data_IF_702830206255
#
_entry.id   IF_702830206255
#
_cell.length_a   1.000
_cell.length_b   1.000
_cell.length_c   1.000
_cell.angle_alpha   90.00
_cell.angle_beta   90.00
_cell.angle_gamma   90.00
#
_symmetry.space_group_name_H-M   'P 1'
#
loop_
_entity.id
_entity.type
_entity.pdbx_description
1 polymer ?
#
# COMPACT_ATOMS: atom_id res chain seq x y z
N UNK A 1 13.67 7.94 7.43
CA UNK A 1 12.56 8.85 6.24
C UNK A 1 12.59 8.39 5.41
N UNK A 2 11.50 8.24 4.34
CA UNK A 2 11.02 7.65 2.93
C UNK A 2 10.08 8.67 2.49
N UNK A 3 10.10 8.67 0.72
CA UNK A 3 11.16 8.01 0.30
C UNK A 3 12.28 9.09 0.32
N UNK A 4 13.32 8.36 -0.31
CA UNK A 4 14.78 9.27 0.12
C UNK A 4 15.05 10.52 -0.46
N UNK A 5 14.25 10.99 -1.15
CA UNK A 5 14.02 12.11 -1.76
C UNK A 5 13.64 13.41 -0.85
N UNK A 6 12.93 12.67 0.26
CA UNK A 6 11.95 13.41 0.97
C UNK A 6 13.06 13.58 1.86
N UNK A 7 14.08 12.86 2.24
CA UNK A 7 15.10 12.44 3.48
C UNK A 7 16.25 14.01 2.77
N UNK A 8 16.66 13.50 1.56
CA UNK A 8 17.54 14.68 0.91
C UNK A 8 16.45 15.66 1.33
N UNK A 9 15.84 16.49 0.62
CA UNK A 9 15.28 17.88 1.06
C UNK A 9 15.00 18.14 2.73
N UNK A 10 15.11 16.89 3.76
CA UNK A 10 14.90 17.18 4.65
C UNK A 10 16.23 17.74 5.51
N UNK A 11 17.93 17.26 4.86
CA UNK A 11 18.74 17.04 5.10
C UNK A 11 19.65 18.30 4.71
N UNK A 12 19.10 18.52 3.54
CA UNK A 12 19.44 20.01 2.84
C UNK A 12 19.30 20.85 3.37
N UNK A 13 17.72 21.31 3.70
CA UNK A 13 17.27 22.49 3.41
C UNK A 13 16.93 23.13 4.67
N UNK A 14 17.44 22.00 5.98
CA UNK A 14 17.27 22.39 7.39
C UNK A 14 18.69 21.46 8.56
N UNK A 15 18.87 20.21 8.22
CA UNK A 15 19.69 19.76 9.02
C UNK A 15 20.91 19.96 8.71
N UNK A 16 21.72 21.04 7.42
CA UNK A 16 23.26 20.84 6.95
C UNK A 16 23.28 22.39 7.09
N UNK A 17 21.85 23.10 6.98
CA UNK A 17 22.00 24.38 7.13
C UNK A 17 22.34 25.18 8.65
N UNK A 18 21.83 23.99 9.77
CA UNK A 18 21.99 24.24 10.97
C UNK A 18 20.19 24.84 11.52
N UNK A 19 19.60 24.31 12.40
CA UNK A 19 17.86 24.37 13.04
C UNK A 19 18.35 25.81 13.76
N UNK A 20 16.90 26.21 13.31
CA UNK A 20 16.56 27.27 13.98
C UNK A 20 15.72 27.07 15.27
N UNK A 21 15.69 28.29 16.27
CA UNK A 21 14.29 28.06 17.22
C UNK A 21 13.39 28.04 16.81
N UNK A 22 12.40 27.31 17.47
CA UNK A 22 11.11 27.08 17.07
C UNK A 22 10.04 27.62 18.42
N UNK A 23 9.56 28.80 17.51
CA UNK A 23 8.60 29.45 18.23
C UNK A 23 7.40 28.33 18.92
N UNK A 24 7.28 28.11 20.15
CA UNK A 24 6.62 27.07 20.73
C UNK A 24 4.66 27.41 20.91
N UNK A 25 4.68 29.29 20.81
CA UNK A 25 3.67 29.71 20.76
C UNK A 25 3.21 30.88 20.14
N UNK A 26 1.70 31.38 19.76
CA UNK A 26 1.38 32.20 19.28
C UNK A 26 0.70 33.60 20.02
N UNK A 27 1.14 34.59 19.85
CA UNK A 27 -0.22 36.08 20.60
C UNK A 27 -0.75 37.07 18.67
N UNK A 28 -0.95 36.14 17.86
CA UNK A 28 -2.01 36.20 16.37
C UNK A 28 -3.28 36.61 16.52
N UNK A 29 -3.71 35.69 17.91
CA UNK A 29 -4.89 34.83 17.55
C UNK A 29 -5.37 34.42 19.27
N UNK A 30 -6.14 34.81 19.93
CA UNK A 30 -6.55 34.39 21.35
C UNK A 30 -7.20 33.17 21.25
N UNK A 31 -7.40 32.36 20.24
CA UNK A 31 -8.58 30.70 20.20
C UNK A 31 -7.14 30.05 20.69
N UNK A 32 -7.18 28.79 21.07
CA UNK A 32 -6.52 27.73 21.13
C UNK A 32 -6.23 27.81 23.10
N UNK A 33 -4.85 26.34 23.17
CA UNK A 33 -4.73 26.59 24.75
C UNK A 33 -3.96 27.18 24.92
N UNK A 34 -4.37 28.27 25.99
CA UNK A 34 -3.75 29.45 26.94
C UNK A 34 -2.61 28.71 27.44
N UNK A 35 -1.09 29.70 27.48
CA UNK A 35 0.23 29.27 27.90
C UNK A 35 -0.33 29.94 29.51
N UNK A 36 0.12 29.12 30.81
CA UNK A 36 -0.42 29.22 32.19
C UNK A 36 0.44 30.52 32.70
N UNK A 37 2.24 30.50 31.95
CA UNK A 37 2.62 31.49 32.57
C UNK A 37 2.79 33.26 32.06
N UNK A 38 1.81 32.95 30.80
CA UNK A 38 1.80 34.03 29.93
C UNK A 38 0.31 33.96 28.83
N UNK A 39 -0.81 34.57 29.96
CA UNK A 39 -2.00 34.32 29.29
C UNK A 39 -2.22 34.51 27.75
N UNK A 40 -1.42 35.34 27.41
CA UNK A 40 -1.59 36.57 25.90
C UNK A 40 -1.12 35.08 24.90
N UNK A 41 -0.32 34.18 25.29
CA UNK A 41 0.05 33.13 24.31
C UNK A 41 -0.84 32.33 24.36
N UNK A 42 -1.01 31.69 22.97
CA UNK A 42 -1.82 30.41 23.20
C UNK A 42 -0.37 28.77 22.63
N UNK A 43 -0.79 28.38 23.09
CA UNK A 43 0.06 27.26 22.46
C UNK A 43 0.41 26.65 20.76
N UNK A 44 1.33 26.82 20.23
CA UNK A 44 1.69 26.26 18.84
C UNK A 44 1.01 25.06 18.49
N UNK A 45 0.21 24.85 17.46
CA UNK A 45 -0.92 24.16 17.26
C UNK A 45 -0.41 22.74 16.87
N UNK A 46 1.09 22.45 16.19
CA UNK A 46 2.01 21.14 16.01
C UNK A 46 2.41 20.73 17.32
N UNK A 47 2.65 21.41 18.52
CA UNK A 47 3.27 20.97 19.58
C UNK A 47 2.13 20.16 20.03
N UNK A 48 0.77 20.39 20.25
CA UNK A 48 -0.39 19.75 20.21
C UNK A 48 -0.16 18.30 19.33
N UNK A 49 -0.14 18.66 18.10
CA UNK A 49 -0.62 17.91 17.15
C UNK A 49 0.15 16.91 17.12
N UNK A 50 1.62 17.26 17.34
CA UNK A 50 2.53 16.13 17.53
C UNK A 50 2.50 15.09 18.75
N UNK A 51 2.53 15.85 19.72
CA UNK A 51 2.53 15.16 20.99
C UNK A 51 0.88 14.31 21.05
N UNK A 52 0.15 14.38 20.17
CA UNK A 52 -1.23 13.69 20.66
C UNK A 52 -0.97 11.91 20.50
N UNK A 53 0.17 11.95 19.63
CA UNK A 53 0.51 10.28 19.34
C UNK A 53 0.67 9.74 20.31
N UNK A 54 1.01 10.10 21.22
CA UNK A 54 1.66 9.55 22.43
C UNK A 54 0.60 9.96 23.66
N UNK A 55 -0.10 10.51 24.04
CA UNK A 55 -0.71 11.22 25.01
C UNK A 55 -2.16 10.43 24.34
N UNK A 56 -2.08 10.25 23.17
CA UNK A 56 -3.84 8.68 22.86
C UNK A 56 -2.76 7.47 23.57
N UNK A 57 -1.93 6.94 23.37
CA UNK A 57 -1.58 5.80 23.73
C UNK A 57 -1.19 5.91 25.49
N UNK A 58 -1.46 6.85 25.74
CA UNK A 58 -1.51 7.19 27.48
C UNK A 58 -0.31 7.44 27.75
N UNK A 59 0.59 8.15 27.23
CA UNK A 59 1.69 8.64 27.82
C UNK A 59 1.40 9.43 28.99
N UNK A 60 2.31 9.81 30.09
CA UNK A 60 2.21 10.60 31.08
C UNK A 60 3.39 10.28 31.64
N UNK A 61 4.16 11.43 31.84
CA UNK A 61 5.48 12.10 32.64
C UNK A 61 5.92 11.47 34.12
N UNK A 62 4.70 11.28 34.89
CA UNK A 62 4.20 10.71 36.24
C UNK A 62 4.24 9.35 36.02
N UNK A 63 4.48 8.93 35.14
CA UNK A 63 4.27 7.09 34.95
C UNK A 63 3.40 6.74 33.80
N UNK A 64 4.11 5.92 32.40
CA UNK A 64 3.19 6.18 31.39
C UNK A 64 2.16 4.39 31.83
N UNK A 65 1.24 4.43 30.75
CA UNK A 65 0.16 3.47 30.30
C UNK A 65 1.27 2.11 30.14
N UNK A 66 0.62 1.03 30.17
CA UNK A 66 0.69 -0.46 29.78
C UNK A 66 0.48 -0.29 28.23
N UNK A 67 -0.19 0.36 27.52
CA UNK A 67 -0.52 0.54 26.21
C UNK A 67 0.69 1.69 25.58
N UNK A 68 0.81 2.53 26.12
CA UNK A 68 1.75 3.46 25.76
C UNK A 68 3.60 2.44 25.83
N UNK A 69 3.92 1.59 27.07
CA UNK A 69 4.67 0.74 26.53
C UNK A 69 4.47 -0.41 25.68
N UNK A 70 3.42 -0.59 25.13
CA UNK A 70 3.34 -1.85 24.22
C UNK A 70 3.57 -1.39 22.79
N UNK A 71 2.94 -0.29 22.88
CA UNK A 71 2.97 0.22 21.48
C UNK A 71 4.54 1.42 20.68
N UNK A 72 4.80 2.08 21.89
CA UNK A 72 5.62 2.92 21.47
C UNK A 72 7.57 2.17 21.63
N UNK A 73 8.43 2.22 20.91
CA UNK A 73 8.24 3.72 19.74
C UNK A 73 7.16 2.67 18.47
N UNK A 74 6.55 4.38 17.68
CA UNK A 74 5.69 3.31 16.89
C UNK A 74 7.07 3.05 15.28
N UNK A 75 5.98 1.70 14.70
CA UNK A 75 7.18 1.11 13.67
C UNK A 75 7.01 1.82 12.32
N UNK A 76 5.93 2.79 12.53
CA UNK A 76 5.77 3.79 11.33
C UNK A 76 4.89 4.90 11.14
N UNK A 77 5.21 6.29 10.87
CA UNK A 77 4.31 7.12 10.34
C UNK A 77 4.27 7.22 8.95
N UNK A 78 3.01 7.10 9.04
CA UNK A 78 2.48 7.49 7.70
C UNK A 78 1.71 8.64 7.30
N UNK A 79 2.27 9.23 6.70
CA UNK A 79 2.18 11.19 6.90
C UNK A 79 1.84 11.82 5.20
N UNK A 80 1.46 13.02 5.06
CA UNK A 80 1.10 13.23 3.89
C UNK A 80 2.81 14.24 3.57
N UNK A 81 3.39 14.47 2.38
CA UNK A 81 5.06 15.07 2.06
C UNK A 81 4.63 16.82 2.45
N UNK A 82 3.61 17.23 2.68
CA UNK A 82 3.36 18.50 3.12
C UNK A 82 3.37 18.27 4.66
N UNK A 83 3.79 17.80 5.61
CA UNK A 83 3.80 17.95 6.83
C UNK A 83 5.34 16.89 7.36
N UNK A 84 5.86 16.34 6.41
CA UNK A 84 6.96 15.82 6.62
C UNK A 84 7.91 16.30 7.92
N UNK A 85 8.18 17.57 7.29
CA UNK A 85 9.21 18.62 8.66
C UNK A 85 8.48 18.72 9.80
N UNK A 86 7.60 18.66 10.12
CA UNK A 86 6.99 18.29 11.26
C UNK A 86 7.34 17.37 12.08
N UNK A 87 6.88 15.93 11.20
CA UNK A 87 7.55 14.52 12.00
C UNK A 87 9.17 14.47 11.63
N UNK A 88 9.82 14.70 10.94
CA UNK A 88 11.19 14.40 11.00
C UNK A 88 12.32 15.55 11.51
N UNK A 89 11.60 16.63 12.00
CA UNK A 89 13.01 17.51 12.54
C UNK A 89 11.85 17.81 13.86
N UNK A 90 10.73 18.58 14.12
CA UNK A 90 10.35 18.47 15.08
C UNK A 90 10.03 17.79 16.34
N UNK A 91 9.30 16.95 15.89
CA UNK A 91 8.70 15.73 16.67
C UNK A 91 10.09 15.17 17.08
N UNK A 92 10.98 15.02 16.33
CA UNK A 92 11.94 14.08 16.99
C UNK A 92 12.91 15.08 18.14
N UNK A 93 12.53 16.41 18.17
CA UNK A 93 13.11 17.16 19.12
C UNK A 93 12.19 17.21 19.91
N UNK A 94 10.71 17.05 19.82
CA UNK A 94 10.11 16.80 21.26
C UNK A 94 10.48 15.57 22.12
N UNK A 95 10.32 14.96 21.87
CA UNK A 95 10.81 13.36 22.01
C UNK A 95 11.53 13.55 23.21
N UNK A 96 12.83 13.80 21.71
CA UNK A 96 14.14 13.59 22.98
C UNK A 96 14.38 14.59 24.13
N UNK A 97 13.55 15.78 23.91
CA UNK A 97 13.34 16.42 25.22
C UNK A 97 12.48 15.77 26.49
N UNK A 98 11.76 14.63 25.84
CA UNK A 98 11.32 13.62 26.91
C UNK A 98 11.89 12.50 27.43
N UNK A 99 13.29 12.66 26.89
CA UNK A 99 14.14 11.48 26.64
C UNK A 99 12.93 10.08 26.03
N UNK A 100 12.17 9.95 24.98
CA UNK A 100 11.77 9.29 24.50
C UNK A 100 12.35 8.86 23.24
N UNK A 101 12.08 7.17 23.18
CA UNK A 101 12.26 6.71 21.78
C UNK A 101 11.96 7.41 20.42
N UNK A 102 12.79 7.50 19.18
CA UNK A 102 12.03 7.95 17.86
C UNK A 102 11.50 6.92 17.22
N UNK A 103 10.38 7.23 16.29
CA UNK A 103 9.98 6.21 15.27
C UNK A 103 10.89 5.53 14.53
N UNK A 104 10.57 4.25 14.23
CA UNK A 104 11.47 3.61 13.58
C UNK A 104 11.55 3.75 12.41
N UNK A 105 10.42 4.29 11.75
CA UNK A 105 10.25 5.08 9.74
C UNK A 105 9.22 6.07 10.11
N UNK A 106 9.91 7.35 9.09
CA UNK A 106 8.55 7.89 8.50
C UNK A 106 8.57 7.93 7.37
N UNK A 107 7.40 7.83 6.92
CA UNK A 107 7.15 8.05 5.25
C UNK A 107 6.24 9.08 4.58
N UNK A 108 6.52 9.46 3.99
CA UNK A 108 5.37 11.18 3.94
C UNK A 108 5.39 10.45 2.71
N UNK A 109 3.77 10.34 2.00
CA UNK A 109 3.50 9.94 0.97
C UNK A 109 3.34 11.12 0.16
N UNK A 110 3.19 11.00 -1.28
CA UNK A 110 2.74 12.48 -1.96
C UNK A 110 1.57 12.22 -2.48
N UNK A 111 1.50 13.19 -3.12
CA UNK A 111 -0.31 14.04 -3.37
C UNK A 111 -0.93 13.01 -4.39
N UNK A 112 -1.84 13.17 -4.31
CA UNK A 112 -2.97 12.43 -5.08
C UNK A 112 -3.40 13.84 -5.91
N UNK A 113 -3.56 14.25 -6.93
CA UNK A 113 -3.80 15.06 -8.43
C UNK A 113 -4.96 14.50 -9.39
N UNK A 114 -5.66 15.72 -9.45
CA UNK A 114 -6.37 15.39 -10.66
C UNK A 114 -5.96 16.23 -11.78
N UNK A 115 -5.75 15.71 -13.05
CA UNK A 115 -5.47 16.90 -14.27
C UNK A 115 -4.10 17.57 -13.96
N UNK A 116 -3.08 16.46 -12.93
CA UNK A 116 -1.64 17.67 -12.53
C UNK A 116 -2.00 18.82 -11.94
N UNK A 117 -3.35 18.82 -11.38
CA UNK A 117 -3.46 19.90 -10.57
C UNK A 117 -3.90 19.07 -9.09
N UNK A 118 -3.39 20.12 -7.68
CA UNK A 118 -3.76 19.60 -6.65
C UNK A 118 -5.59 19.45 -6.64
N UNK A 119 -5.75 18.17 -5.86
CA UNK A 119 -7.39 18.15 -5.63
C UNK A 119 -7.72 19.20 -4.29
N UNK A 120 -8.75 20.24 -4.67
CA UNK A 120 -9.60 20.91 -3.63
C UNK A 120 -10.74 21.04 -4.07
N UNK A 121 -11.22 21.57 -2.52
CA UNK A 121 -12.76 21.44 -2.49
C UNK A 121 -12.99 23.06 -2.57
N UNK A 122 -12.35 24.04 -2.75
CA UNK A 122 -12.50 25.60 -3.24
C UNK A 122 -11.99 25.51 -5.05
N UNK A 123 -10.79 24.37 -5.15
CA UNK A 123 -10.99 24.28 -6.98
C UNK A 123 -11.96 23.86 -7.66
N UNK A 124 -13.04 22.81 -6.83
CA UNK A 124 -14.08 22.35 -7.66
C UNK A 124 -13.56 20.81 -8.16
N UNK A 125 -12.48 21.01 -7.99
CA UNK A 125 -12.07 19.29 -8.79
C UNK A 125 -11.78 18.31 -7.91
N UNK A 126 -12.38 18.66 -6.63
CA UNK A 126 -12.54 17.20 -5.94
C UNK A 126 -13.38 15.84 -6.38
N UNK A 127 -12.49 15.12 -6.45
CA UNK A 127 -13.03 13.46 -6.87
C UNK A 127 -13.18 13.31 -5.53
N UNK A 128 -14.40 12.52 -5.01
CA UNK A 128 -14.55 11.92 -4.30
C UNK A 128 -15.02 10.14 -3.93
N UNK A 129 -13.91 9.82 -3.10
CA UNK A 129 -13.74 8.12 -2.98
C UNK A 129 -15.46 7.33 -2.96
N UNK A 130 -16.29 7.81 -2.37
CA UNK A 130 -17.85 7.49 -2.15
C UNK A 130 -18.01 7.06 -3.98
N UNK A 131 -18.26 8.61 -4.75
CA UNK A 131 -18.56 8.55 -6.55
C UNK A 131 -17.71 7.38 -7.15
N UNK A 132 -16.65 7.11 -6.46
CA UNK A 132 -15.96 6.37 -7.43
C UNK A 132 -16.36 4.80 -7.05
N UNK A 133 -16.09 4.56 -5.70
CA UNK A 133 -16.64 3.00 -5.42
C UNK A 133 -18.80 2.92 -6.03
N UNK A 134 -19.10 3.92 -5.56
CA UNK A 134 -20.75 3.68 -6.41
C UNK A 134 -20.24 3.52 -7.66
N UNK A 135 -19.64 3.67 -9.01
CA UNK A 135 -19.44 3.75 -10.20
C UNK A 135 -18.31 2.40 -10.50
N UNK A 136 -17.39 2.02 -10.01
CA UNK A 136 -16.61 0.78 -10.35
C UNK A 136 -16.43 0.07 -9.47
N UNK A 137 -17.25 -0.03 -7.69
CA UNK A 137 -16.90 -1.07 -6.90
C UNK A 137 -15.47 -0.57 -5.85
N UNK A 138 -15.90 -0.79 -4.67
CA UNK A 138 -14.61 -1.03 -3.94
C UNK A 138 -13.46 -1.14 -4.21
N UNK A 139 -13.52 -2.59 -4.61
CA UNK A 139 -12.45 -3.28 -4.85
C UNK A 139 -11.42 -2.76 -6.30
N UNK A 140 -12.09 -2.19 -7.38
CA UNK A 140 -11.44 -1.31 -8.39
C UNK A 140 -10.68 -0.31 -7.49
N UNK A 141 -11.48 0.56 -6.87
CA UNK A 141 -11.12 1.87 -6.81
C UNK A 141 -9.75 1.41 -5.65
N UNK A 142 -9.69 0.54 -4.69
CA UNK A 142 -8.49 0.03 -3.98
C UNK A 142 -7.07 -0.32 -4.57
N UNK A 143 -8.22 -1.18 -5.68
CA UNK A 143 -6.06 -1.80 -6.62
C UNK A 143 -6.17 -0.19 -7.40
N UNK A 144 -6.79 0.34 -8.09
CA UNK A 144 -6.44 1.62 -8.43
C UNK A 144 -5.41 2.20 -7.77
N UNK A 145 -5.85 2.98 -6.75
CA UNK A 145 -5.36 3.82 -6.12
C UNK A 145 -3.77 3.36 -5.49
N UNK A 146 -3.73 2.00 -4.80
CA UNK A 146 -2.99 1.01 -4.32
C UNK A 146 -1.81 0.67 -5.82
N UNK A 147 -1.75 0.43 -6.83
CA UNK A 147 -1.55 0.28 -8.07
C UNK A 147 -0.78 1.58 -8.88
N UNK A 148 -1.44 2.22 -9.51
CA UNK A 148 -1.15 3.58 -10.32
C UNK A 148 -0.73 4.89 -9.68
N UNK A 149 -0.82 4.82 -8.54
CA UNK A 149 -0.75 5.90 -7.80
C UNK A 149 1.15 5.49 -6.75
N UNK A 150 1.59 6.17 -7.81
CA UNK A 150 2.92 5.85 -6.82
C UNK A 150 3.09 6.48 -5.92
N UNK A 151 3.95 5.21 -4.99
CA UNK A 151 3.85 5.58 -3.15
C UNK A 151 4.73 6.78 -3.13
N UNK A 152 5.67 6.97 -3.67
CA UNK A 152 6.85 7.97 -4.08
C UNK A 152 6.92 9.17 -4.45
N UNK A 153 6.20 9.26 -5.68
CA UNK A 153 6.37 10.28 -6.60
C UNK A 153 4.32 10.73 -6.76
N UNK A 154 4.05 12.29 -7.09
CA UNK A 154 2.82 13.01 -7.11
C UNK A 154 2.33 11.53 -8.41
N UNK A 155 0.63 11.29 -8.31
CA UNK A 155 0.29 10.36 -9.06
C UNK A 155 -1.19 11.22 -9.18
N UNK A 156 -1.59 11.36 -10.77
CA UNK A 156 -2.73 11.65 -10.96
C UNK A 156 -3.65 11.01 -11.09
N UNK A 157 -4.72 11.08 -10.60
CA UNK A 157 -6.18 10.44 -10.51
C UNK A 157 -7.23 10.46 -11.93
N UNK A 158 -7.17 9.89 -12.45
CA UNK A 158 -8.37 9.76 -13.50
C UNK A 158 -9.20 8.74 -13.91
N UNK A 159 -10.87 9.30 -14.29
CA UNK A 159 -11.57 7.83 -15.07
C UNK A 159 -11.44 6.94 -15.93
N UNK A 160 -10.17 7.98 -17.37
CA UNK A 160 -9.68 6.86 -17.97
C UNK A 160 -8.82 6.01 -17.53
N UNK A 161 -7.55 6.46 -16.78
CA UNK A 161 -6.72 5.02 -15.85
C UNK A 161 -7.60 4.42 -14.91
N UNK A 162 -8.22 4.57 -14.88
CA UNK A 162 -9.56 3.72 -13.75
C UNK A 162 -9.89 2.98 -14.65
N UNK A 163 -10.78 3.04 -15.89
CA UNK A 163 -11.59 2.11 -16.49
C UNK A 163 -10.08 0.91 -17.08
N UNK A 164 -9.27 1.65 -17.71
CA UNK A 164 -7.93 1.21 -18.04
C UNK A 164 -7.60 0.27 -16.77
N UNK A 165 -7.42 -0.27 -16.16
CA UNK A 165 -6.49 -1.00 -15.15
C UNK A 165 -7.54 -1.65 -14.82
N UNK A 166 -8.89 -1.16 -14.33
CA UNK A 166 -9.88 -2.50 -14.33
C UNK A 166 -10.18 -3.09 -15.12
N UNK A 167 -10.20 -2.96 -16.91
CA UNK A 167 -10.23 -4.00 -17.90
C UNK A 167 -8.97 -4.34 -17.94
N UNK A 168 -8.04 -4.10 -18.10
CA UNK A 168 -7.11 -4.44 -18.05
C UNK A 168 -6.01 -5.58 -17.59
N UNK A 169 -6.57 -5.10 -15.77
CA UNK A 169 -5.73 -5.77 -14.97
C UNK A 169 -6.67 -7.09 -14.14
N UNK A 170 -7.80 -6.50 -13.78
CA UNK A 170 -8.92 -6.85 -13.24
C UNK A 170 -9.64 -7.60 -13.96
N UNK A 171 -10.45 -7.48 -14.71
CA UNK A 171 -11.23 -8.01 -16.02
C UNK A 171 -10.56 -9.17 -16.74
N UNK A 172 -9.33 -8.43 -17.51
CA UNK A 172 -8.71 -9.35 -18.86
C UNK A 172 -7.76 -9.97 -18.10
N UNK A 173 -7.31 -9.84 -17.31
CA UNK A 173 -5.87 -10.87 -16.51
C UNK A 173 -6.62 -11.70 -15.11
N UNK A 174 -7.16 -11.46 -14.34
CA UNK A 174 -7.44 -12.16 -13.28
C UNK A 174 -8.90 -12.56 -13.51
N UNK A 175 -9.82 -11.59 -14.12
CA UNK A 175 -10.96 -12.62 -14.51
C UNK A 175 -11.24 -13.41 -15.44
N UNK A 176 -10.17 -13.26 -16.02
CA UNK A 176 -10.39 -14.32 -17.45
C UNK A 176 -9.11 -15.43 -17.31
N UNK A 177 -8.10 -14.98 -16.21
CA UNK A 177 -7.44 -16.54 -15.30
C UNK A 177 -8.65 -16.98 -14.83
N UNK A 178 -9.73 -16.72 -13.94
CA UNK A 178 -10.10 -17.45 -13.22
C UNK A 178 -11.36 -17.92 -13.90
N UNK A 179 -12.06 -17.03 -14.83
CA UNK A 179 -13.32 -17.56 -15.79
C UNK A 179 -13.00 -19.03 -16.59
N UNK A 180 -11.45 -18.85 -17.11
CA UNK A 180 -10.85 -20.07 -17.72
C UNK A 180 -10.82 -20.74 -16.79
N UNK A 181 -10.13 -21.33 -16.21
CA UNK A 181 -9.90 -22.43 -15.24
C UNK A 181 -11.18 -22.54 -14.55
N UNK A 182 -11.82 -22.37 -14.10
CA UNK A 182 -12.88 -22.76 -13.61
C UNK A 182 -14.25 -23.46 -14.77
N UNK A 183 -13.96 -22.62 -15.80
CA UNK A 183 -15.36 -23.55 -17.41
C UNK A 183 -14.51 -24.56 -17.49
N UNK A 184 -12.66 -24.28 -17.79
CA UNK A 184 -12.34 -25.88 -18.28
C UNK A 184 -12.57 -26.83 -16.80
N UNK A 185 -12.49 -26.68 -15.79
CA UNK A 185 -12.58 -27.45 -15.01
C UNK A 185 -14.05 -27.94 -14.60
N UNK A 186 -15.09 -27.13 -14.67
CA UNK A 186 -16.25 -27.94 -14.84
C UNK A 186 -16.60 -28.70 -16.40
N UNK A 187 -16.15 -27.85 -17.03
CA UNK A 187 -16.36 -28.51 -19.07
C UNK A 187 -15.67 -30.30 -19.03
N UNK A 188 -14.13 -30.14 -18.64
CA UNK A 188 -13.72 -31.66 -18.91
C UNK A 188 -13.76 -32.26 -17.60
N UNK A 189 -13.56 -32.09 -16.03
CA UNK A 189 -14.06 -32.49 -15.17
C UNK A 189 -14.65 -32.82 -14.05
N UNK A 190 -16.26 -32.34 -14.38
CA UNK A 190 -17.06 -31.90 -13.48
C UNK A 190 -16.98 -31.48 -11.82
N UNK A 191 -15.85 -30.03 -12.54
CA UNK A 191 -15.63 -29.34 -11.42
C UNK A 191 -14.72 -30.19 -10.09
N UNK A 192 -14.54 -31.72 -10.77
CA UNK A 192 -13.40 -32.08 -9.83
C UNK A 192 -12.01 -31.64 -10.14
N UNK A 193 -10.95 -31.64 -8.95
CA UNK A 193 -9.60 -31.50 -9.28
C UNK A 193 -8.81 -32.05 -8.61
N UNK A 194 -8.19 -32.86 -8.80
CA UNK A 194 -6.83 -34.06 -8.61
C UNK A 194 -5.86 -33.77 -8.68
N UNK A 195 -4.65 -33.48 -7.81
CA UNK A 195 -3.24 -33.25 -8.18
C UNK A 195 -2.49 -34.98 -8.38
N UNK A 196 -2.29 -34.95 -9.70
CA UNK A 196 -1.63 -36.52 -10.29
C UNK A 196 -0.42 -36.24 -9.99
N UNK A 197 0.64 -35.22 -9.57
CA UNK A 197 1.58 -35.10 -9.54
C UNK A 197 2.54 -35.42 -10.79
N UNK A 198 1.95 -35.05 -11.79
CA UNK A 198 2.61 -35.15 -12.86
C UNK A 198 3.26 -33.42 -13.71
N UNK A 199 4.74 -33.76 -13.71
CA UNK A 199 5.14 -32.40 -13.84
C UNK A 199 6.18 -32.26 -15.11
N UNK A 200 6.50 -31.30 -15.79
CA UNK A 200 7.21 -31.28 -16.99
C UNK A 200 7.86 -30.01 -16.66
N UNK A 201 8.80 -29.43 -17.44
CA UNK A 201 9.47 -28.16 -17.50
C UNK A 201 8.46 -26.91 -17.28
N UNK A 202 8.31 -26.59 -18.50
CA UNK A 202 6.88 -25.80 -18.22
C UNK A 202 6.10 -25.58 -17.27
N UNK A 203 5.86 -26.45 -15.97
CA UNK A 203 5.23 -26.58 -15.14
C UNK A 203 5.88 -26.27 -13.87
N UNK A 204 7.28 -26.53 -14.02
CA UNK A 204 8.34 -26.35 -12.83
C UNK A 204 8.92 -24.61 -12.96
N UNK A 205 8.81 -24.12 -14.28
CA UNK A 205 8.65 -23.05 -13.63
C UNK A 205 7.25 -22.04 -13.36
N UNK A 206 6.73 -22.19 -13.85
CA UNK A 206 5.48 -21.67 -13.23
C UNK A 206 5.45 -22.12 -11.80
N UNK A 207 5.74 -23.10 -10.92
CA UNK A 207 5.47 -23.35 -9.97
C UNK A 207 6.85 -22.79 -9.02
N UNK A 208 7.96 -22.47 -9.93
CA UNK A 208 9.01 -22.01 -9.13
C UNK A 208 8.71 -20.22 -9.00
N UNK A 209 7.94 -19.62 -9.37
CA UNK A 209 7.62 -18.23 -9.93
C UNK A 209 6.72 -18.18 -8.85
N UNK A 210 5.58 -19.14 -8.73
CA UNK A 210 4.70 -18.81 -7.68
C UNK A 210 5.25 -19.41 -6.62
N UNK A 211 6.25 -20.27 -6.29
CA UNK A 211 6.72 -20.66 -4.60
C UNK A 211 7.66 -19.31 -4.06
N UNK A 212 8.44 -18.74 -5.76
CA UNK A 212 9.33 -16.82 -4.73
C UNK A 212 8.71 -16.09 -4.72
N UNK A 213 6.92 -16.03 -5.06
CA UNK A 213 6.18 -14.52 -5.15
C UNK A 213 6.22 -14.11 -3.96
N UNK A 214 5.93 -14.73 -2.49
CA UNK A 214 5.91 -14.44 -1.80
C UNK A 214 6.87 -13.56 -0.88
N UNK A 215 7.92 -14.17 -1.11
CA UNK A 215 9.39 -13.49 -0.68
C UNK A 215 9.53 -12.20 -1.82
N UNK A 216 9.41 -12.15 -2.67
CA UNK A 216 9.09 -10.97 -3.54
C UNK A 216 8.36 -9.92 -3.06
N UNK A 217 6.92 -10.06 -2.96
CA UNK A 217 6.16 -9.25 -2.52
C UNK A 217 6.26 -8.65 -0.86
N UNK A 218 7.00 -9.64 -0.10
CA UNK A 218 7.46 -9.33 1.70
C UNK A 218 8.39 -8.06 1.24
N UNK A 219 9.33 -8.48 0.29
CA UNK A 219 9.97 -7.32 0.14
C UNK A 219 10.12 -5.88 -0.34
N UNK A 220 8.98 -6.15 -1.01
CA UNK A 220 8.63 -5.29 -1.59
C UNK A 220 7.48 -4.09 -0.64
N UNK A 221 6.91 -5.00 0.29
CA UNK A 221 5.68 -4.51 1.07
C UNK A 221 7.03 -3.51 2.12
N UNK A 222 7.50 -4.27 2.63
CA UNK A 222 8.60 -4.05 3.47
C UNK A 222 9.27 -2.66 3.39
N UNK A 223 9.74 -2.48 1.60
CA UNK A 223 9.39 -1.07 1.46
C UNK A 223 8.43 -0.30 1.00
N UNK A 224 7.36 -0.04 1.84
CA UNK A 224 6.17 0.15 1.03
C UNK A 224 5.99 0.76 -0.40
N UNK A 225 6.47 -0.34 -1.25
CA UNK A 225 6.54 -0.38 -2.90
C UNK A 225 5.29 -0.96 -3.19
N UNK A 226 3.74 -0.71 -2.35
CA UNK A 226 2.86 -1.28 -3.29
C UNK A 226 2.78 -1.74 -4.54
N UNK A 227 2.76 -0.83 -5.19
CA UNK A 227 2.69 -1.00 -6.92
C UNK A 227 3.19 -1.77 -7.32
N UNK A 228 4.66 -2.16 -6.85
CA UNK A 228 5.60 -2.76 -7.54
C UNK A 228 5.27 -4.23 -6.97
N UNK A 229 4.56 -4.34 -5.43
CA UNK A 229 3.72 -5.97 -5.15
C UNK A 229 3.05 -6.31 -5.60
N UNK A 230 1.99 -5.38 -6.26
CA UNK A 230 0.72 -5.84 -7.23
C UNK A 230 1.14 -6.48 -8.06
N UNK A 231 2.09 -5.64 -8.84
CA UNK A 231 3.18 -6.08 -10.20
C UNK A 231 3.11 -7.69 -10.30
N UNK A 232 4.11 -7.71 -9.17
CA UNK A 232 4.44 -9.12 -8.65
C UNK A 232 3.71 -10.08 -8.70
N UNK A 233 2.34 -10.01 -8.72
CA UNK A 233 1.48 -10.93 -8.67
C UNK A 233 1.06 -10.81 -9.73
N UNK A 234 0.75 -9.40 -10.66
CA UNK A 234 -0.03 -10.06 -11.66
C UNK A 234 0.92 -10.53 -12.99
N UNK A 235 2.38 -10.27 -12.73
CA UNK A 235 3.27 -10.82 -13.46
C UNK A 235 2.90 -12.49 -13.23
N UNK A 236 2.62 -12.84 -12.11
CA UNK A 236 2.52 -14.90 -11.92
C UNK A 236 1.00 -14.92 -13.12
N UNK A 237 0.13 -14.01 -12.81
CA UNK A 237 -1.42 -14.09 -13.19
C UNK A 237 -1.09 -14.21 -14.62
N UNK A 238 -0.69 -12.94 -15.37
CA UNK A 238 -0.30 -12.88 -16.72
C UNK A 238 0.71 -14.56 -17.16
N UNK A 239 1.41 -14.48 -16.67
CA UNK A 239 2.26 -16.11 -16.62
C UNK A 239 1.57 -17.45 -17.18
N UNK A 240 0.53 -17.16 -15.88
CA UNK A 240 -0.57 -18.30 -15.47
C UNK A 240 -1.45 -18.74 -17.27
N UNK A 241 -2.00 -17.33 -17.17
CA UNK A 241 -2.77 -17.30 -18.73
C UNK A 241 -1.94 -17.68 -19.68
N UNK A 242 -0.85 -17.03 -20.45
CA UNK A 242 0.62 -17.94 -20.95
C UNK A 242 0.03 -19.19 -21.41
N UNK A 243 0.40 -19.60 -20.07
CA UNK A 243 0.56 -21.36 -19.16
C UNK A 243 -0.62 -21.87 -19.96
N UNK A 244 -1.45 -21.60 -19.66
CA UNK A 244 -3.11 -22.34 -20.54
C UNK A 244 -3.05 -22.11 -21.88
N UNK A 245 -2.49 -20.95 -22.38
CA UNK A 245 -2.07 -20.89 -24.12
C UNK A 245 -1.13 -22.05 -24.35
N UNK A 246 0.28 -21.86 -24.53
CA UNK A 246 0.95 -22.93 -24.41
C UNK A 246 0.73 -24.78 -24.01
N UNK A 247 -0.13 -24.51 -23.06
CA UNK A 247 -0.40 -26.53 -22.72
C UNK A 247 -1.32 -26.91 -23.35
N UNK A 248 -2.58 -25.59 -23.93
CA UNK A 248 -3.58 -26.08 -24.69
C UNK A 248 -4.60 -27.11 -23.99
N UNK A 249 -5.08 -26.79 -22.90
CA UNK A 249 -5.79 -28.14 -22.01
C UNK A 249 -7.01 -28.57 -23.04
N UNK A 250 -7.91 -28.03 -23.64
CA UNK A 250 -8.53 -28.37 -24.43
C UNK A 250 -8.56 -29.40 -25.44
N UNK A 251 -6.96 -28.92 -26.50
CA UNK A 251 -6.56 -30.38 -26.43
C UNK A 251 -5.86 -31.49 -25.81
N UNK A 252 -5.47 -31.37 -25.23
CA UNK A 252 -5.30 -33.07 -23.83
C UNK A 252 -6.23 -33.58 -23.53
N UNK A 253 -7.37 -32.73 -23.07
CA UNK A 253 -8.53 -33.61 -22.94
C UNK A 253 -9.23 -34.13 -24.06
N UNK A 254 -8.93 -33.72 -25.46
CA UNK A 254 -9.39 -35.23 -26.22
C UNK A 254 -8.94 -35.98 -25.74
N UNK A 255 -7.58 -36.42 -25.93
CA UNK A 255 -6.56 -37.85 -25.90
C UNK A 255 -7.00 -38.24 -24.31
N UNK A 256 -7.33 -39.17 -24.30
CA UNK A 256 -7.67 -40.29 -23.29
C UNK A 256 -6.26 -40.69 -22.19
N UNK A 257 -5.11 -40.62 -23.05
CA UNK A 257 -3.65 -40.59 -22.61
C UNK A 257 -3.26 -39.83 -21.63
N UNK A 258 -3.65 -38.58 -22.30
CA UNK A 258 -3.44 -37.36 -21.50
C UNK A 258 -4.10 -36.47 -20.52
N UNK A 259 -5.77 -37.20 -20.14
CA UNK A 259 -6.28 -37.20 -19.19
C UNK A 259 -5.78 -36.41 -18.20
N UNK A 260 -4.44 -37.11 -17.57
CA UNK A 260 -4.42 -37.30 -16.10
C UNK A 260 -3.45 -35.58 -15.91
N UNK A 261 -2.60 -35.19 -17.86
CA UNK A 261 -2.00 -33.94 -17.67
C UNK A 261 -3.08 -32.60 -17.34
N UNK A 262 -4.03 -33.10 -17.61
CA UNK A 262 -4.97 -31.76 -17.72
C UNK A 262 -5.52 -31.88 -16.01
N UNK A 263 -5.70 -32.81 -15.77
CA UNK A 263 -5.95 -33.02 -14.12
C UNK A 263 -5.15 -32.06 -12.68
N UNK A 264 -3.83 -31.88 -13.83
CA UNK A 264 -3.14 -31.31 -12.59
C UNK A 264 -2.82 -29.97 -13.37
N UNK A 265 -3.18 -29.82 -14.11
CA UNK A 265 -3.80 -27.75 -14.04
C UNK A 265 -4.33 -27.21 -13.05
N UNK A 266 -4.86 -28.10 -12.27
CA UNK A 266 -6.20 -27.40 -10.98
C UNK A 266 -5.04 -27.54 -9.77
N UNK A 267 -4.50 -28.19 -9.39
CA UNK A 267 -4.08 -28.46 -8.22
C UNK A 267 -2.89 -27.40 -7.60
N UNK A 268 -2.17 -26.50 -8.66
CA UNK A 268 -1.32 -25.90 -8.18
C UNK A 268 -1.54 -24.29 -8.44
N UNK A 269 -3.18 -23.80 -8.76
CA UNK A 269 -3.68 -22.65 -8.47
C UNK A 269 -4.83 -22.57 -7.27
N UNK A 270 -5.22 -23.97 -7.05
CA UNK A 270 -6.06 -23.89 -6.04
C UNK A 270 -5.59 -23.64 -4.25
N UNK A 271 -4.21 -24.39 -4.46
CA UNK A 271 -4.49 -23.95 -2.75
C UNK A 271 -3.10 -22.35 -2.37
N UNK A 272 -2.93 -21.90 -3.67
CA UNK A 272 -2.08 -20.67 -3.41
C UNK A 272 -3.60 -19.45 -3.56
N UNK A 273 -4.81 -19.87 -4.24
CA UNK A 273 -5.52 -18.56 -4.59
C UNK A 273 -6.28 -18.79 -3.17
N UNK A 274 -6.38 -19.52 -2.45
CA UNK A 274 -7.37 -19.62 -1.02
C UNK A 274 -6.54 -19.07 -0.08
N UNK A 275 -5.54 -19.36 -0.01
CA UNK A 275 -4.54 -19.17 1.15
C UNK A 275 -4.21 -17.54 1.45
N UNK A 276 -4.75 -16.44 0.20
CA UNK A 276 -4.77 -15.17 0.20
C UNK A 276 -6.09 -14.60 0.62
N UNK A 277 -6.46 -15.55 1.84
CA UNK A 277 -7.79 -14.76 2.67
C UNK A 277 -7.37 -13.94 3.87
#
# INVERSE_FOLDING_TARGET
IQPVARKNEMMNNFLLPGLQDLCVSRTSFDWGIPVDIDPKHVVYVWLDALTNYITNIGYDPDGSSSEFNKWWPADLHLIGKDIIRFHTIYWPCFLWSLDLELPKQVFGHPWLLTNNDKIGKSRGNAIYADNLVDLFGVDAVRYYVLHEIPFANDGNLTYELLIERTNTDLANTLGNLVNRTISMANKYFDGQVANKKVCDDLDKELIDMINGLDGKVEKRMDKLEIGFALDEIFEVLRRSNKYIDETMPWSLAKEEDKKDRNLKYKGSSNQNIIELR
#
